data_IF_741212361254
#
_entry.id   IF_741212361254
#
_cell.length_a   1.000
_cell.length_b   1.000
_cell.length_c   1.000
_cell.angle_alpha   90.00
_cell.angle_beta   90.00
_cell.angle_gamma   90.00
#
_symmetry.space_group_name_H-M   'P 1'
#
loop_
_entity.id
_entity.type
_entity.pdbx_description
1 polymer ?
#
# COMPACT_ATOMS: atom_id res chain seq x y z
N UNK A 1 -23.27 -1.55 -13.35
CA UNK A 1 -21.92 -0.64 -13.84
C UNK A 1 -21.28 -0.86 -12.93
N UNK A 2 -19.90 -0.96 -12.33
CA UNK A 2 -19.17 -0.96 -11.21
C UNK A 2 -18.72 0.63 -11.15
N UNK A 3 -18.53 1.28 -10.22
CA UNK A 3 -18.95 2.89 -9.61
C UNK A 3 -17.35 2.83 -8.94
N UNK A 4 -16.77 4.63 -9.03
CA UNK A 4 -16.24 5.14 -8.18
C UNK A 4 -16.08 5.14 -6.81
N UNK A 5 -15.59 5.23 -6.05
CA UNK A 5 -15.63 5.40 -4.34
C UNK A 5 -14.84 6.37 -3.67
N UNK A 6 -15.55 7.12 -2.88
CA UNK A 6 -14.75 7.53 -1.59
C UNK A 6 -15.42 7.67 -0.70
N UNK A 7 -15.23 8.72 0.42
CA UNK A 7 -15.41 8.45 1.82
C UNK A 7 -16.27 8.99 1.56
N UNK A 8 -17.97 9.19 2.77
CA UNK A 8 -18.99 9.17 2.81
C UNK A 8 -18.67 10.32 3.94
N UNK A 9 -17.97 11.08 4.82
CA UNK A 9 -17.53 11.41 5.42
C UNK A 9 -16.03 11.87 5.94
N UNK A 10 -15.51 13.65 6.61
CA UNK A 10 -14.13 13.12 6.79
C UNK A 10 -14.08 12.41 8.15
N UNK A 11 -12.83 11.80 8.32
CA UNK A 11 -12.15 11.39 9.31
C UNK A 11 -11.07 11.87 9.89
N UNK A 12 -10.38 11.76 11.12
CA UNK A 12 -9.07 12.61 11.75
C UNK A 12 -8.59 11.41 12.34
N UNK A 13 -6.97 11.14 12.10
CA UNK A 13 -6.04 10.76 13.68
C UNK A 13 -4.78 11.14 13.87
N UNK A 14 -4.20 11.08 15.15
CA UNK A 14 -3.24 11.44 15.26
C UNK A 14 -1.87 10.32 15.43
N UNK A 15 -0.70 10.41 15.29
CA UNK A 15 0.05 9.14 15.15
C UNK A 15 1.32 9.92 15.00
N UNK A 16 2.41 9.35 14.79
CA UNK A 16 4.18 9.33 14.72
C UNK A 16 4.42 9.11 13.41
N UNK A 17 5.32 9.42 12.35
CA UNK A 17 6.08 9.04 11.41
C UNK A 17 6.99 8.18 11.68
N UNK A 18 7.29 7.16 10.96
CA UNK A 18 8.49 6.08 11.39
C UNK A 18 9.44 5.84 11.53
N UNK A 19 9.49 6.77 10.87
CA UNK A 19 11.68 7.68 10.14
C UNK A 19 11.60 8.54 10.66
N UNK A 20 10.61 9.75 10.75
CA UNK A 20 10.98 11.01 10.95
C UNK A 20 11.15 11.34 12.54
N UNK A 21 10.07 10.52 13.37
CA UNK A 21 9.55 10.67 14.88
C UNK A 21 9.12 11.47 14.95
N UNK A 22 8.02 12.63 14.03
CA UNK A 22 7.47 13.42 14.38
C UNK A 22 5.89 13.32 14.25
N UNK A 23 5.30 13.87 15.61
CA UNK A 23 3.88 13.61 14.96
C UNK A 23 3.36 14.25 14.01
N UNK A 24 2.11 13.15 14.04
CA UNK A 24 1.35 13.90 12.50
C UNK A 24 0.21 14.01 12.32
N UNK A 25 -0.98 14.94 12.37
CA UNK A 25 -2.29 14.73 12.24
C UNK A 25 -2.43 14.83 10.83
N UNK A 26 -3.43 13.22 10.73
CA UNK A 26 -3.94 12.94 9.60
C UNK A 26 -5.66 13.03 9.11
N UNK A 27 -5.77 13.60 8.16
CA UNK A 27 -7.29 13.47 8.03
C UNK A 27 -7.36 13.28 6.68
N UNK A 28 -8.65 11.92 6.30
CA UNK A 28 -9.02 11.30 4.90
C UNK A 28 -10.34 12.31 4.65
N UNK A 29 -10.28 12.64 3.75
CA UNK A 29 -11.68 13.60 3.03
C UNK A 29 -12.07 12.61 2.19
N UNK A 30 -13.61 13.20 1.54
CA UNK A 30 -14.22 12.63 0.70
C UNK A 30 -13.09 13.51 -1.05
N UNK A 31 -13.18 13.19 -1.94
CA UNK A 31 -13.23 13.93 -2.74
C UNK A 31 -14.28 13.76 -4.29
N UNK A 32 -13.85 14.74 -5.42
CA UNK A 32 -15.21 14.56 -6.02
C UNK A 32 -15.06 13.05 -7.25
N UNK A 33 -15.56 12.49 -8.05
CA UNK A 33 -15.16 11.41 -9.08
C UNK A 33 -14.29 12.10 -9.92
N UNK A 34 -13.48 11.31 -10.41
CA UNK A 34 -12.07 11.13 -11.34
C UNK A 34 -10.89 12.41 -10.60
N UNK A 35 -10.79 12.36 -9.34
CA UNK A 35 -9.80 13.18 -8.56
C UNK A 35 -8.53 12.06 -8.52
N UNK A 36 -9.07 10.77 -8.34
CA UNK A 36 -7.85 10.30 -7.44
C UNK A 36 -7.70 10.24 -6.09
N UNK A 37 -5.99 9.87 -5.83
CA UNK A 37 -6.23 9.94 -4.26
C UNK A 37 -5.04 11.02 -4.36
N UNK A 38 -4.89 12.27 -3.61
CA UNK A 38 -4.09 13.19 -3.28
C UNK A 38 -3.96 13.32 -2.04
N UNK A 39 -2.23 13.58 -1.92
CA UNK A 39 -1.73 13.69 -0.69
C UNK A 39 -1.57 15.41 -0.39
N UNK A 40 -2.13 16.38 0.29
CA UNK A 40 -1.96 17.26 0.89
C UNK A 40 -1.06 17.53 1.94
N UNK A 41 -0.63 18.60 1.83
CA UNK A 41 1.14 18.90 2.58
C UNK A 41 0.22 20.57 3.25
N UNK A 42 -0.81 20.21 4.55
CA UNK A 42 -1.28 21.67 5.01
C UNK A 42 -0.68 22.00 6.30
N UNK A 43 0.90 21.85 6.17
CA UNK A 43 1.85 22.92 7.38
C UNK A 43 2.41 23.79 6.41
N UNK A 44 2.36 23.28 4.83
CA UNK A 44 2.51 24.55 3.93
C UNK A 44 2.14 25.49 3.72
N UNK A 45 2.52 26.88 3.36
CA UNK A 45 1.85 28.09 2.98
C UNK A 45 2.34 28.63 1.88
N UNK A 46 0.97 28.92 0.69
CA UNK A 46 -0.16 27.83 0.21
C UNK A 46 -0.07 26.08 0.24
N UNK A 47 -0.77 25.33 1.11
CA UNK A 47 -0.87 24.34 0.85
C UNK A 47 -0.89 23.28 -0.56
N UNK A 48 0.13 22.19 -0.15
CA UNK A 48 0.40 21.62 -1.97
C UNK A 48 0.37 20.35 -1.90
N UNK A 49 -0.41 20.17 -3.47
CA UNK A 49 -1.13 19.02 -3.32
C UNK A 49 0.22 17.72 -4.22
N UNK A 50 0.67 17.17 -3.86
CA UNK A 50 1.18 15.30 -4.80
C UNK A 50 -0.11 14.59 -4.96
N UNK A 51 0.09 13.95 -5.99
CA UNK A 51 -1.31 13.23 -7.21
C UNK A 51 -0.33 12.08 -6.87
N UNK A 52 -1.08 10.81 -6.17
CA UNK A 52 -0.67 9.56 -6.26
C UNK A 52 -1.26 8.92 -7.76
N UNK A 53 0.81 8.63 -8.02
CA UNK A 53 1.23 7.87 -9.95
C UNK A 53 1.75 7.98 -9.67
N UNK A 54 2.42 6.26 -10.58
CA UNK A 54 3.94 6.25 -10.72
C UNK A 54 4.91 6.48 -10.94
N UNK A 55 4.48 8.14 -11.31
CA UNK A 55 5.81 8.79 -12.01
C UNK A 55 6.10 9.49 -10.63
N UNK A 56 5.34 9.57 -9.45
CA UNK A 56 5.61 11.13 -8.64
C UNK A 56 6.13 9.97 -7.40
N UNK A 57 6.51 8.96 -7.49
CA UNK A 57 6.94 8.02 -6.47
C UNK A 57 9.14 8.56 -6.59
N UNK A 58 9.31 9.05 -5.51
CA UNK A 58 10.58 9.69 -5.87
C UNK A 58 11.38 8.66 -4.93
N UNK A 59 11.91 8.77 -3.43
CA UNK A 59 12.55 8.01 -2.12
C UNK A 59 11.83 7.17 -2.26
N UNK A 60 13.07 5.44 -2.71
CA UNK A 60 12.05 4.05 -2.29
C UNK A 60 12.69 3.24 -1.41
N UNK A 61 13.74 4.14 -0.48
CA UNK A 61 14.47 3.73 0.77
C UNK A 61 13.91 3.49 2.09
N UNK A 62 13.46 1.83 2.32
CA UNK A 62 12.53 1.57 3.76
C UNK A 62 11.24 2.34 3.50
N UNK A 63 10.76 3.03 2.66
CA UNK A 63 9.53 3.26 2.32
C UNK A 63 8.83 4.01 1.03
N UNK A 64 7.78 3.77 0.27
CA UNK A 64 7.21 4.33 -0.66
C UNK A 64 7.17 5.95 -0.23
N UNK A 65 7.77 6.94 -0.98
CA UNK A 65 7.95 8.02 -1.40
C UNK A 65 7.21 9.11 -2.25
N UNK A 66 6.10 9.56 -2.29
CA UNK A 66 5.57 10.51 -3.52
C UNK A 66 5.98 11.56 -3.03
N UNK A 67 6.59 12.36 -4.19
CA UNK A 67 7.13 14.17 -4.30
C UNK A 67 6.26 14.71 -5.71
N UNK A 68 6.48 16.07 -5.31
CA UNK A 68 6.61 17.01 -6.30
C UNK A 68 7.28 17.95 -6.24
N UNK A 69 8.34 17.92 -7.05
CA UNK A 69 10.09 18.83 -6.76
C UNK A 69 10.17 18.65 -5.49
N UNK A 70 10.64 19.58 -4.67
CA UNK A 70 10.78 19.78 -2.97
C UNK A 70 9.78 19.45 -2.07
N UNK A 71 8.71 19.02 -2.57
CA UNK A 71 7.42 18.67 -1.65
C UNK A 71 7.27 16.96 -1.43
N UNK A 72 7.12 16.18 -0.68
CA UNK A 72 7.36 15.25 -0.35
C UNK A 72 6.07 14.86 0.75
N UNK A 73 5.91 13.18 0.55
CA UNK A 73 5.25 12.90 1.37
C UNK A 73 5.72 11.08 1.26
N UNK A 74 6.54 10.82 2.97
CA UNK A 74 6.73 9.34 2.59
C UNK A 74 5.72 8.44 3.56
N UNK A 75 6.41 7.12 3.62
CA UNK A 75 4.98 5.99 3.97
C UNK A 75 4.27 5.90 3.38
N UNK A 76 3.56 6.03 2.85
CA UNK A 76 2.75 6.30 1.67
C UNK A 76 1.98 4.68 1.57
N UNK A 77 3.02 3.71 1.76
CA UNK A 77 2.14 2.19 1.14
C UNK A 77 1.36 1.74 2.05
N UNK A 78 0.86 1.87 3.56
CA UNK A 78 -0.07 0.94 4.13
C UNK A 78 -1.38 1.75 3.74
N UNK A 79 -1.50 2.85 3.82
CA UNK A 79 -2.43 4.23 3.89
C UNK A 79 -2.88 3.23 2.44
N UNK A 80 -1.73 3.81 1.25
CA UNK A 80 -2.24 3.37 -0.07
C UNK A 80 -3.20 1.62 -0.33
N UNK A 81 -2.53 0.78 0.59
CA UNK A 81 -3.09 -0.57 0.63
C UNK A 81 -4.32 -0.67 1.26
N UNK A 82 -4.38 0.06 2.29
CA UNK A 82 -5.90 0.26 2.67
C UNK A 82 -7.22 0.72 1.84
N UNK A 83 -6.33 1.83 1.33
CA UNK A 83 -7.35 2.35 0.04
C UNK A 83 -7.71 1.29 -1.06
N UNK A 84 -6.72 0.98 -1.31
CA UNK A 84 -6.61 -0.45 -2.22
C UNK A 84 -7.50 -1.49 -1.87
N UNK A 85 -7.52 -2.29 -0.90
CA UNK A 85 -8.40 -2.89 -0.04
C UNK A 85 -9.79 -2.45 -0.39
N UNK A 86 -10.30 -1.48 0.10
CA UNK A 86 -11.65 -0.57 0.58
C UNK A 86 -12.19 -0.32 -0.90
N UNK A 87 -11.38 -0.63 -1.99
CA UNK A 87 -11.72 -0.15 -3.36
C UNK A 87 -12.29 1.85 -3.54
N UNK A 88 -11.16 2.17 -3.11
CA UNK A 88 -11.54 3.68 -2.73
C UNK A 88 -10.88 4.45 -3.69
N UNK A 89 -11.52 4.90 -4.80
CA UNK A 89 -10.76 5.38 -6.15
C UNK A 89 -10.09 7.23 -5.47
N UNK A 90 -11.21 7.73 -4.95
CA UNK A 90 -11.11 9.18 -4.74
C UNK A 90 -11.06 10.04 -3.21
N UNK A 91 -9.99 10.64 -2.73
CA UNK A 91 -9.53 10.79 -1.35
C UNK A 91 -8.89 12.13 -1.79
N UNK A 92 -9.17 13.02 -0.58
CA UNK A 92 -8.06 13.91 0.00
C UNK A 92 -7.33 13.90 1.48
N UNK A 93 -5.88 13.34 1.12
CA UNK A 93 -5.37 12.87 2.35
C UNK A 93 -4.30 14.40 2.82
N UNK A 94 -4.97 14.88 3.92
CA UNK A 94 -4.05 15.65 4.83
C UNK A 94 -3.42 15.28 5.58
N UNK A 95 -2.20 15.97 5.29
CA UNK A 95 -1.08 15.82 6.20
C UNK A 95 -0.27 16.83 7.05
N UNK A 96 -0.16 17.14 8.21
CA UNK A 96 0.10 18.59 8.42
C UNK A 96 2.15 17.98 8.63
N UNK A 97 2.70 16.97 8.17
CA UNK A 97 4.00 16.59 8.03
C UNK A 97 4.64 15.88 6.65
N UNK A 98 6.14 15.60 6.80
CA UNK A 98 6.26 15.18 5.04
C UNK A 98 6.51 13.49 5.56
N UNK A 99 5.55 12.94 6.17
CA UNK A 99 5.23 11.84 6.77
C UNK A 99 4.05 11.10 6.95
N UNK A 100 2.74 9.77 6.94
CA UNK A 100 2.10 8.93 6.99
C UNK A 100 2.16 8.77 8.20
N UNK A 101 1.63 8.97 9.45
CA UNK A 101 1.70 8.52 10.49
C UNK A 101 2.00 6.74 10.46
N UNK A 102 2.73 5.99 11.43
CA UNK A 102 2.91 4.25 11.16
C UNK A 102 1.42 4.02 11.97
N UNK A 103 1.09 4.39 12.47
CA UNK A 103 -0.01 3.73 13.61
C UNK A 103 0.15 2.58 14.08
N UNK A 104 -0.08 1.44 14.44
CA UNK A 104 -0.29 0.45 14.74
C UNK A 104 0.96 -0.46 13.90
N UNK A 105 1.75 0.09 12.87
CA UNK A 105 2.90 -0.78 11.79
C UNK A 105 2.28 -1.43 10.91
N UNK A 106 0.54 -1.35 10.50
CA UNK A 106 -0.18 -1.98 9.96
C UNK A 106 -1.16 -1.45 9.14
N UNK A 107 -2.37 -2.05 7.94
CA UNK A 107 -2.83 -1.03 7.23
C UNK A 107 -4.71 -1.07 8.03
N UNK A 108 -4.27 -2.07 9.63
CA UNK A 108 -5.90 -2.24 10.41
C UNK A 108 -6.21 -0.74 10.77
N UNK A 109 -5.48 -0.25 11.33
CA UNK A 109 -5.92 1.29 11.89
C UNK A 109 -6.82 2.19 10.61
N UNK A 110 -5.70 1.98 9.42
CA UNK A 110 -6.46 2.65 8.45
C UNK A 110 -8.25 2.37 7.65
N UNK A 111 -7.81 0.76 7.82
CA UNK A 111 -9.57 0.19 7.37
C UNK A 111 -10.06 0.51 8.52
N UNK A 112 -9.79 0.59 9.61
CA UNK A 112 -10.70 1.28 10.50
C UNK A 112 -11.19 3.15 10.77
N UNK A 113 -10.68 3.63 10.28
CA UNK A 113 -10.44 5.11 10.18
C UNK A 113 -11.69 5.21 8.62
N UNK A 114 -11.71 4.07 7.99
CA UNK A 114 -12.00 4.69 6.13
C UNK A 114 -13.25 4.00 6.44
N UNK A 115 -13.34 2.63 7.36
CA UNK A 115 -15.01 2.36 7.72
C UNK A 115 -15.82 3.28 8.63
N UNK A 116 -15.26 3.81 9.39
CA UNK A 116 -15.83 5.00 10.66
C UNK A 116 -15.99 6.12 9.71
N UNK A 117 -15.25 6.69 8.37
CA UNK A 117 -15.64 7.55 7.69
C UNK A 117 -17.11 7.29 6.90
N UNK A 118 -17.30 5.94 6.76
CA UNK A 118 -18.27 5.48 5.65
C UNK A 118 -17.46 5.45 4.29
N UNK A 119 -18.41 4.88 3.20
CA UNK A 119 -17.90 4.71 1.60
C UNK A 119 -19.06 5.22 0.84
N UNK A 120 -18.95 5.94 -0.11
CA UNK A 120 -19.86 6.63 -1.23
C UNK A 120 -19.66 6.01 -1.81
N UNK A 121 -20.90 5.47 -2.88
CA UNK A 121 -20.50 4.93 -4.18
C UNK A 121 -20.96 6.39 -5.35
N UNK A 122 -20.22 6.59 -6.11
CA UNK A 122 -20.38 7.83 -7.07
C UNK A 122 -20.30 7.58 -8.59
N UNK A 123 -21.36 8.34 -8.72
CA UNK A 123 -22.17 8.16 -10.83
C UNK A 123 -20.93 8.31 -11.65
N UNK A 124 -20.00 7.97 -11.55
CA UNK A 124 -18.50 7.92 -12.78
C UNK A 124 -18.40 6.51 -12.55
N UNK A 125 -18.00 6.00 -13.93
CA UNK A 125 -17.43 4.25 -13.67
C UNK A 125 -16.28 4.19 -13.01
N UNK A 126 -15.98 3.07 -12.46
CA UNK A 126 -14.93 2.61 -11.62
C UNK A 126 -13.47 2.26 -13.30
N UNK A 127 -12.75 2.48 -12.81
CA UNK A 127 -11.77 2.53 -14.10
C UNK A 127 -10.27 1.81 -13.86
N UNK A 128 -10.19 0.36 -14.39
CA UNK A 128 -9.04 -0.48 -14.20
C UNK A 128 -7.91 0.12 -15.29
N UNK A 129 -6.47 -0.32 -14.38
CA UNK A 129 -5.72 -0.56 -15.63
C UNK A 129 -5.54 -1.94 -15.70
N UNK A 130 -6.14 -2.54 -17.00
CA UNK A 130 -5.76 -4.05 -17.59
C UNK A 130 -4.27 -4.43 -18.29
N UNK A 131 -3.68 -4.99 -17.24
CA UNK A 131 -2.47 -5.75 -17.85
C UNK A 131 -2.72 -6.31 -19.21
N UNK A 132 -2.27 -6.07 -20.13
CA UNK A 132 -2.50 -7.16 -21.24
C UNK A 132 -1.55 -8.15 -22.04
N UNK A 133 0.21 -7.59 -21.34
CA UNK A 133 1.37 -8.15 -21.74
C UNK A 133 2.07 -8.65 -20.43
N UNK A 134 2.69 -10.17 -20.49
CA UNK A 134 3.62 -9.84 -19.21
C UNK A 134 4.76 -8.85 -19.45
N UNK A 135 5.04 -8.46 -17.99
CA UNK A 135 5.75 -7.30 -17.84
C UNK A 135 6.44 -8.03 -16.42
N UNK A 136 8.05 -7.90 -16.71
CA UNK A 136 8.63 -8.11 -15.62
C UNK A 136 10.29 -7.24 -15.34
N UNK A 137 10.72 -7.11 -14.34
CA UNK A 137 11.43 -6.05 -13.84
C UNK A 137 12.53 -7.05 -13.11
N UNK A 138 13.55 -6.95 -13.06
CA UNK A 138 14.81 -7.53 -11.99
C UNK A 138 15.53 -6.59 -11.82
N UNK A 139 16.28 -7.12 -10.42
CA UNK A 139 17.80 -6.57 -9.84
C UNK A 139 18.30 -7.53 -9.26
N UNK A 140 19.26 -8.09 -9.88
CA UNK A 140 20.02 -9.57 -9.07
C UNK A 140 19.08 -10.60 -9.53
N UNK A 141 19.21 -11.19 -8.08
CA UNK A 141 18.03 -12.15 -7.92
C UNK A 141 16.56 -11.64 -7.38
N UNK A 142 16.45 -10.59 -7.38
CA UNK A 142 15.05 -9.85 -6.84
C UNK A 142 14.51 -9.52 -8.49
N UNK A 143 13.48 -10.18 -8.29
CA UNK A 143 12.31 -9.70 -8.89
C UNK A 143 10.95 -9.61 -8.67
N UNK A 144 10.10 -8.67 -9.75
CA UNK A 144 8.38 -8.49 -9.66
C UNK A 144 8.18 -8.49 -11.46
N UNK A 145 7.03 -9.17 -11.51
CA UNK A 145 6.34 -9.59 -12.72
C UNK A 145 5.04 -9.42 -12.13
N UNK A 146 4.09 -8.60 -13.68
CA UNK A 146 2.64 -8.39 -13.72
C UNK A 146 2.20 -9.59 -15.05
N UNK A 147 1.32 -9.84 -14.79
CA UNK A 147 0.43 -10.95 -16.08
C UNK A 147 -0.61 -10.81 -16.27
N UNK A 148 -1.56 -11.34 -17.34
CA UNK A 148 -2.59 -10.85 -17.69
C UNK A 148 -3.50 -11.07 -16.77
N UNK A 149 -4.78 -11.38 -16.26
CA UNK A 149 -5.66 -11.38 -15.34
C UNK A 149 -6.68 -10.85 -15.13
N UNK A 150 -7.74 -12.25 -15.27
CA UNK A 150 -9.41 -11.30 -14.91
C UNK A 150 -9.59 -11.28 -13.89
N UNK A 151 -8.97 -10.05 -12.89
CA UNK A 151 -8.94 -10.13 -11.09
C UNK A 151 -7.84 -9.54 -10.81
N UNK A 152 -7.71 -9.45 -9.46
CA UNK A 152 -6.48 -9.16 -9.11
C UNK A 152 -5.72 -10.57 -8.03
N UNK A 153 -4.92 -11.08 -8.08
CA UNK A 153 -4.17 -11.97 -7.56
C UNK A 153 -2.52 -11.70 -7.36
N UNK A 154 -2.14 -11.97 -6.30
CA UNK A 154 -0.71 -11.79 -5.95
C UNK A 154 0.23 -13.06 -4.91
N UNK A 155 1.19 -12.90 -6.12
CA UNK A 155 2.00 -14.13 -4.83
C UNK A 155 3.55 -13.44 -4.33
N UNK A 156 3.96 -13.77 -3.25
CA UNK A 156 4.97 -13.03 -3.34
C UNK A 156 6.34 -13.72 -2.04
N UNK A 157 7.10 -13.99 -2.27
CA UNK A 157 8.08 -15.03 -1.37
C UNK A 157 9.10 -13.81 -1.37
N UNK A 158 9.14 -13.53 0.17
CA UNK A 158 10.71 -13.20 1.04
C UNK A 158 11.20 -14.10 1.39
N UNK A 159 13.05 -13.92 1.67
CA UNK A 159 13.94 -14.75 2.11
C UNK A 159 14.87 -13.86 2.84
N UNK A 160 14.27 -14.26 3.74
CA UNK A 160 15.18 -13.64 5.30
C UNK A 160 15.98 -14.62 5.71
N UNK A 161 16.94 -15.06 5.96
CA UNK A 161 17.98 -16.11 6.79
C UNK A 161 17.79 -15.76 8.01
N UNK A 162 17.02 -15.80 8.54
CA UNK A 162 17.06 -15.14 10.14
C UNK A 162 16.25 -16.02 10.89
N UNK A 163 16.88 -16.58 12.09
CA UNK A 163 15.78 -17.60 12.73
C UNK A 163 14.64 -17.60 13.47
N UNK A 164 14.07 -16.30 13.67
CA UNK A 164 12.84 -15.80 14.02
C UNK A 164 11.44 -16.12 12.98
N UNK A 165 12.26 -15.50 11.21
CA UNK A 165 11.86 -15.79 10.06
C UNK A 165 11.99 -17.34 9.57
N UNK A 166 12.38 -17.83 9.42
CA UNK A 166 12.37 -19.44 9.12
C UNK A 166 11.68 -20.19 9.90
N UNK A 167 10.84 -20.41 11.08
CA UNK A 167 9.87 -20.84 11.31
C UNK A 167 8.54 -20.22 10.78
N UNK A 168 8.52 -19.30 10.07
CA UNK A 168 7.33 -18.84 9.81
C UNK A 168 7.23 -18.84 7.95
N UNK A 169 5.95 -18.86 7.34
CA UNK A 169 5.64 -18.78 6.44
C UNK A 169 6.70 -17.90 5.15
N UNK A 170 7.51 -17.93 4.19
CA UNK A 170 7.94 -17.20 3.80
C UNK A 170 7.22 -16.97 2.27
N UNK A 171 5.91 -17.32 2.25
CA UNK A 171 5.58 -16.78 0.61
C UNK A 171 4.06 -17.45 1.24
N UNK A 172 2.96 -16.23 0.58
CA UNK A 172 1.64 -16.19 0.82
C UNK A 172 1.56 -15.70 -1.14
N UNK A 173 0.21 -16.78 -0.97
CA UNK A 173 -0.51 -16.72 -2.31
C UNK A 173 -1.72 -16.21 -1.78
N UNK A 174 -2.56 -15.29 -2.52
CA UNK A 174 -3.47 -14.38 -2.12
C UNK A 174 -4.11 -13.98 -3.90
N UNK A 175 -5.67 -14.57 -3.95
CA UNK A 175 -6.44 -13.94 -5.08
C UNK A 175 -7.65 -13.42 -4.21
N UNK A 176 -7.84 -12.17 -4.77
CA UNK A 176 -8.95 -11.35 -4.36
C UNK A 176 -10.36 -11.56 -4.53
N UNK A 177 -10.54 -12.81 -5.34
CA UNK A 177 -11.77 -13.40 -5.86
C UNK A 177 -12.53 -13.98 -4.20
N UNK A 178 -11.59 -14.22 -3.47
CA UNK A 178 -11.77 -15.21 -2.31
C UNK A 178 -11.34 -14.84 -0.95
N UNK A 179 -9.97 -13.99 -0.79
CA UNK A 179 -9.90 -13.60 -0.09
C UNK A 179 -9.72 -11.85 0.47
N UNK A 180 -9.98 -11.89 2.00
CA UNK A 180 -10.50 -10.24 2.82
C UNK A 180 -9.19 -9.86 2.60
N UNK A 181 -9.41 -8.88 2.33
CA UNK A 181 -8.20 -7.34 2.56
C UNK A 181 -8.28 -7.48 3.97
N UNK A 182 -9.16 -7.29 4.80
CA UNK A 182 -10.01 -6.52 5.98
C UNK A 182 -9.10 -7.69 7.05
N UNK A 183 -9.52 -8.70 6.55
CA UNK A 183 -9.59 -9.99 7.61
C UNK A 183 -7.91 -10.52 7.40
N UNK A 184 -7.56 -11.11 6.11
CA UNK A 184 -6.84 -12.11 6.16
C UNK A 184 -5.15 -10.76 6.26
N UNK A 185 -4.77 -9.89 5.35
CA UNK A 185 -3.99 -9.27 4.81
C UNK A 185 -4.04 -7.57 5.69
N UNK A 186 -4.81 -6.56 5.86
CA UNK A 186 -4.59 -5.49 6.40
C UNK A 186 -4.05 -5.84 7.89
N UNK A 187 -3.80 -6.55 8.82
CA UNK A 187 -3.30 -6.31 10.13
C UNK A 187 -1.95 -7.08 10.33
N UNK A 188 -1.51 -7.22 9.40
CA UNK A 188 0.35 -7.49 9.36
C UNK A 188 1.06 -6.63 9.18
N UNK A 189 1.92 -6.59 10.20
CA UNK A 189 2.59 -5.16 11.14
C UNK A 189 4.53 -5.05 9.88
N UNK A 190 4.61 -4.19 10.13
CA UNK A 190 6.10 -3.56 9.67
C UNK A 190 6.78 -4.37 10.51
N UNK A 191 7.97 -4.74 9.76
CA UNK A 191 9.50 -5.48 10.86
C UNK A 191 10.21 -4.65 10.84
N UNK A 192 11.56 -4.63 11.78
CA UNK A 192 12.86 -4.58 11.87
C UNK A 192 14.07 -5.49 12.59
N UNK A 193 14.96 -5.18 12.47
CA UNK A 193 16.14 -5.88 13.22
C UNK A 193 16.72 -4.92 14.16
N UNK A 194 16.77 -5.33 15.05
CA UNK A 194 17.45 -4.51 16.10
C UNK A 194 19.28 -3.97 15.74
N UNK A 195 19.87 -4.98 14.89
CA UNK A 195 21.09 -4.44 14.59
C UNK A 195 21.35 -3.99 13.39
N UNK A 196 19.90 -3.15 12.97
CA UNK A 196 19.71 -1.94 11.61
C UNK A 196 19.70 -1.08 12.55
N UNK A 197 19.11 -0.99 13.72
CA UNK A 197 18.79 0.50 14.48
C UNK A 197 19.44 1.52 14.52
N UNK A 198 20.55 1.26 15.12
CA UNK A 198 21.67 2.49 15.16
C UNK A 198 22.06 2.97 13.89
N UNK A 199 22.21 1.92 12.87
CA UNK A 199 22.47 2.56 11.46
C UNK A 199 21.33 3.31 10.94
N UNK A 200 20.17 3.23 10.80
CA UNK A 200 18.89 4.07 10.43
C UNK A 200 18.77 4.92 11.46
N UNK A 201 18.92 5.17 12.47
CA UNK A 201 18.84 6.09 13.65
C UNK A 201 20.17 7.37 12.75
N UNK A 202 21.22 6.99 13.30
CA UNK A 202 22.44 7.61 12.34
C UNK A 202 22.61 8.42 11.14
N UNK A 203 21.19 7.70 10.50
CA UNK A 203 20.78 8.35 8.64
C UNK A 203 19.40 8.78 9.11
N UNK A 204 18.72 9.43 10.58
CA UNK A 204 17.62 10.30 10.65
C UNK A 204 16.22 9.00 9.71
N UNK A 205 16.74 7.90 10.44
CA UNK A 205 15.33 7.06 9.87
C UNK A 205 14.92 6.24 11.38
N UNK A 206 13.74 5.76 11.46
CA UNK A 206 13.48 4.67 12.42
C UNK A 206 13.44 5.37 13.52
N UNK A 207 13.26 6.63 13.90
CA UNK A 207 13.15 7.46 15.18
C UNK A 207 11.95 7.41 15.52
N UNK A 208 10.69 7.37 15.44
CA UNK A 208 9.25 7.00 15.77
C UNK A 208 9.35 5.38 15.87
N UNK A 209 10.17 4.64 15.43
CA UNK A 209 9.85 2.95 15.64
C UNK A 209 9.88 2.42 17.14
N UNK A 210 8.72 1.89 16.90
CA UNK A 210 8.79 1.34 18.29
C UNK A 210 7.76 -0.36 18.50
N UNK A 211 8.11 -1.06 19.86
CA UNK A 211 7.26 -2.46 19.72
C UNK A 211 5.99 -2.31 19.15
N UNK A 212 5.06 -1.01 19.44
CA UNK A 212 4.00 -0.72 19.82
C UNK A 212 3.63 -0.54 17.90
N UNK A 213 4.77 -0.16 17.53
CA UNK A 213 4.32 -0.06 15.83
C UNK A 213 5.46 -0.24 14.89
N UNK A 214 6.28 -1.74 15.36
CA UNK A 214 6.42 -2.59 14.32
C UNK A 214 6.97 -4.40 15.11
N UNK A 215 7.12 -4.81 14.48
CA UNK A 215 7.57 -6.29 14.99
C UNK A 215 9.38 -5.90 14.93
N UNK A 216 9.85 -6.51 16.07
CA UNK A 216 11.19 -6.07 16.13
C UNK A 216 12.19 -7.69 16.81
N UNK A 217 13.39 -7.75 15.66
CA UNK A 217 13.37 -8.80 16.03
C UNK A 217 14.97 -8.15 16.44
N UNK A 218 15.85 -9.42 17.08
CA UNK A 218 17.09 -9.18 17.97
C UNK A 218 17.72 -10.37 17.08
N UNK A 219 18.96 -10.91 17.03
CA UNK A 219 19.45 -12.10 16.17
C UNK A 219 18.92 -13.54 16.55
N UNK A 220 18.06 -13.48 17.38
CA UNK A 220 17.71 -15.18 17.03
C UNK A 220 15.95 -14.75 17.28
N UNK A 221 15.31 -14.04 17.90
CA UNK A 221 13.68 -14.08 18.31
C UNK A 221 12.81 -12.90 18.10
N UNK A 222 12.05 -12.60 18.05
CA UNK A 222 10.89 -11.08 18.12
C UNK A 222 11.14 -10.97 19.56
N UNK A 223 11.31 -9.61 19.97
CA UNK A 223 10.80 -8.85 20.94
C UNK A 223 9.31 -8.53 21.89
N UNK A 224 8.85 -8.44 20.52
CA UNK A 224 7.28 -8.06 20.97
C UNK A 224 6.43 -8.80 21.64
N UNK A 225 6.06 -8.60 22.92
CA UNK A 225 5.87 -9.53 24.00
C UNK A 225 4.66 -10.36 23.73
N UNK A 226 3.82 -9.51 22.29
CA UNK A 226 2.66 -10.56 22.15
C UNK A 226 3.08 -10.94 20.57
N UNK A 227 2.83 -12.24 20.34
CA UNK A 227 2.59 -12.78 19.54
C UNK A 227 2.82 -12.47 17.96
N UNK A 228 2.92 -12.96 16.95
CA UNK A 228 2.89 -12.67 15.49
C UNK A 228 1.25 -12.62 15.82
N UNK A 229 0.67 -12.24 14.84
CA UNK A 229 -0.56 -11.93 14.55
C UNK A 229 -1.32 -13.00 13.52
N UNK A 230 -0.04 -13.59 12.80
CA UNK A 230 -0.49 -14.95 11.87
C UNK A 230 0.45 -15.36 11.64
N UNK A 231 0.94 -16.34 11.38
CA UNK A 231 2.21 -17.76 10.96
C UNK A 231 3.04 -17.06 9.61
N UNK A 232 2.11 -16.52 8.76
CA UNK A 232 3.34 -15.44 7.83
C UNK A 232 3.19 -13.90 7.61
N UNK A 233 3.26 -13.80 8.93
CA UNK A 233 2.56 -11.97 9.05
C UNK A 233 3.84 -11.40 8.37
N UNK A 234 5.10 -11.47 8.06
CA UNK A 234 6.51 -11.08 7.97
C UNK A 234 6.10 -11.07 6.02
N UNK A 235 5.61 -12.02 5.69
CA UNK A 235 5.50 -12.25 4.31
C UNK A 235 4.21 -11.88 3.44
N UNK A 236 3.17 -11.92 4.91
CA UNK A 236 1.63 -10.87 4.48
C UNK A 236 1.95 -9.54 4.91
N UNK A 237 2.83 -9.08 5.31
CA UNK A 237 3.12 -7.76 5.35
C UNK A 237 3.98 -7.20 4.01
N UNK A 238 4.70 -7.96 3.57
CA UNK A 238 5.41 -7.62 2.32
C UNK A 238 4.71 -7.34 1.18
N UNK A 239 3.47 -8.71 1.42
CA UNK A 239 2.33 -8.39 0.03
C UNK A 239 1.29 -6.91 0.24
N UNK A 240 1.03 -6.75 2.14
CA UNK A 240 0.45 -5.54 2.03
C UNK A 240 1.26 -4.43 1.34
N UNK A 241 2.77 -4.08 1.65
CA UNK A 241 3.23 -3.16 0.87
C UNK A 241 3.17 -3.07 -0.91
N UNK A 242 3.31 -4.02 -1.30
CA UNK A 242 3.03 -4.54 -2.40
C UNK A 242 1.89 -4.16 -3.14
N UNK A 243 0.97 -4.15 -2.78
CA UNK A 243 -1.09 -3.26 -2.27
C UNK A 243 -0.58 -2.13 -3.10
N UNK A 244 -0.46 -1.67 -2.23
CA UNK A 244 0.24 -0.19 -1.52
C UNK A 244 0.65 0.46 -2.28
N UNK A 245 1.89 -0.22 -3.09
CA UNK A 245 2.70 0.34 -4.16
C UNK A 245 2.22 0.22 -5.33
N UNK A 246 1.44 -0.95 -5.53
CA UNK A 246 1.02 -1.16 -7.20
C UNK A 246 0.19 -0.21 -6.92
N UNK A 247 -0.79 0.41 -5.80
CA UNK A 247 -1.88 1.19 -6.12
C UNK A 247 -1.48 3.04 -6.38
N UNK A 248 -0.48 3.01 -6.34
CA UNK A 248 0.27 3.95 -6.54
C UNK A 248 -0.22 4.30 -8.18
N UNK A 249 -0.41 3.63 -8.77
CA UNK A 249 -0.90 3.61 -10.19
C UNK A 249 -1.94 4.55 -9.81
N UNK A 250 -2.81 4.81 -9.21
CA UNK A 250 -4.04 5.89 -8.64
C UNK A 250 -5.60 4.73 -9.57
N UNK A 251 -5.13 3.59 -9.68
CA UNK A 251 -6.27 2.83 -10.63
C UNK A 251 -6.00 1.32 -9.84
N UNK A 252 -7.48 0.44 -9.60
CA UNK A 252 -6.93 -0.93 -9.33
C UNK A 252 -6.53 -1.73 -10.97
N UNK A 253 -5.45 -2.38 -10.42
CA UNK A 253 -4.71 -3.29 -11.47
C UNK A 253 -5.26 -5.03 -11.77
N UNK A 254 -5.69 -4.59 -12.88
CA UNK A 254 -6.26 -5.78 -13.18
C UNK A 254 -5.20 -7.00 -13.87
N UNK A 255 -4.24 -7.57 -12.99
CA UNK A 255 -3.21 -8.65 -13.47
C UNK A 255 -3.22 -9.49 -12.18
N UNK A 256 -2.04 -10.47 -12.89
CA UNK A 256 -1.46 -11.60 -11.41
C UNK A 256 0.00 -10.93 -11.35
N UNK A 257 0.27 -10.47 -10.19
CA UNK A 257 1.39 -10.23 -9.35
C UNK A 257 1.98 -11.13 -9.02
N UNK A 258 3.26 -11.56 -9.31
CA UNK A 258 4.55 -11.99 -8.76
C UNK A 258 5.65 -11.65 -8.32
N UNK A 259 6.20 -12.08 -7.12
CA UNK A 259 7.31 -11.31 -6.94
C UNK A 259 8.45 -12.26 -6.17
N UNK A 260 9.47 -11.85 -6.38
CA UNK A 260 10.06 -12.83 -5.03
C UNK A 260 11.63 -11.65 -4.93
N UNK A 261 11.98 -11.29 -3.41
CA UNK A 261 12.36 -10.35 -2.37
C UNK A 261 12.14 -9.18 -3.01
N UNK A 262 11.28 -8.49 -3.76
CA UNK A 262 10.78 -7.47 -4.17
C UNK A 262 10.62 -6.26 -3.11
N UNK A 263 10.98 -4.90 -3.72
CA UNK A 263 10.54 -4.02 -2.46
C UNK A 263 9.45 -2.77 -3.39
N UNK A 264 9.71 -1.53 -2.38
CA UNK A 264 9.37 -0.55 -3.11
C UNK A 264 9.64 0.00 -4.29
N UNK A 265 11.30 0.09 -4.27
CA UNK A 265 11.69 0.06 -5.78
C UNK A 265 11.62 -0.51 -6.83
N UNK A 266 11.48 -1.78 -7.10
CA UNK A 266 11.17 -2.62 -7.41
C UNK A 266 10.09 -2.66 -8.03
N UNK A 267 9.15 -2.41 -6.97
CA UNK A 267 7.26 -2.48 -7.41
C UNK A 267 7.24 -1.30 -8.51
N UNK A 268 7.81 -0.22 -7.71
CA UNK A 268 7.92 1.21 -8.82
C UNK A 268 8.21 1.01 -9.51
N UNK A 269 9.32 0.37 -10.25
CA UNK A 269 10.21 0.28 -11.27
C UNK A 269 9.14 -0.75 -12.43
N UNK A 270 8.45 -1.51 -11.96
CA UNK A 270 7.38 -3.06 -12.36
C UNK A 270 6.88 -1.76 -12.94
N UNK A 271 5.46 -0.95 -12.32
CA UNK A 271 4.99 0.01 -12.80
C UNK A 271 5.14 0.76 -13.67
N UNK A 272 6.38 1.45 -13.94
CA UNK A 272 7.07 2.79 -14.76
C UNK A 272 7.23 1.87 -16.23
N UNK A 273 7.56 0.55 -16.37
CA UNK A 273 7.76 -0.34 -17.25
C UNK A 273 6.57 -0.61 -18.18
N UNK A 274 5.52 -1.19 -17.48
CA UNK A 274 4.54 -1.42 -17.63
C UNK A 274 3.87 0.07 -18.07
N UNK A 275 3.75 1.42 -17.43
CA UNK A 275 3.39 2.01 -17.83
C UNK A 275 4.17 3.09 -19.34
N UNK A 276 5.20 2.51 -19.78
CA UNK A 276 6.24 2.78 -21.05
C UNK A 276 6.26 2.06 -21.99
N UNK A 277 5.62 1.07 -21.45
CA UNK A 277 5.62 -0.47 -22.78
C UNK A 277 3.94 -0.01 -23.55
N UNK A 278 4.22 -0.31 -24.90
CA UNK A 278 3.42 0.04 -25.64
C UNK A 278 2.27 -1.27 -25.75
N UNK A 279 1.32 -1.01 -25.43
CA UNK A 279 0.20 -2.23 -25.94
C UNK A 279 0.38 -3.40 -24.56
N UNK A 280 1.10 -2.62 -23.47
CA UNK A 280 0.68 -3.84 -22.56
C UNK A 280 0.22 -3.74 -21.72
N UNK A 281 -0.74 -2.46 -21.73
CA UNK A 281 -2.23 -2.15 -20.92
C UNK A 281 -3.10 -1.40 -21.70
N UNK A 282 -4.26 -1.38 -21.12
CA UNK A 282 -5.77 -0.81 -21.27
C UNK A 282 -6.08 -0.03 -20.07
N UNK A 283 -6.97 1.17 -20.21
CA UNK A 283 -8.00 1.01 -19.59
C UNK A 283 -9.14 0.87 -19.47
N UNK A 284 -9.86 -0.08 -18.74
CA UNK A 284 -11.32 -1.17 -18.36
C UNK A 284 -12.14 -0.22 -17.19
N UNK A 285 -13.55 0.15 -18.18
CA UNK A 285 -15.02 0.28 -17.28
C UNK A 285 -15.43 -0.91 -17.88
N UNK A 286 -16.80 -1.16 -16.51
CA UNK A 286 -17.63 -2.33 -16.53
C UNK A 286 -18.82 -1.46 -16.70
N UNK A 287 -19.60 -1.58 -17.85
CA UNK A 287 -20.80 -1.26 -17.87
C UNK A 287 -21.55 -2.14 -17.38
N UNK A 288 -21.62 -3.51 -17.41
CA UNK A 288 -22.26 -4.67 -17.12
C UNK A 288 -21.62 -5.33 -15.99
N UNK A 289 -22.36 -5.88 -14.85
CA UNK A 289 -21.53 -5.95 -13.96
C UNK A 289 -21.19 -7.52 -14.17
N UNK A 290 -21.97 -8.33 -15.13
CA UNK A 290 -21.71 -9.44 -15.43
C UNK A 290 -20.37 -9.11 -16.19
N UNK A 291 -20.05 -8.31 -16.85
CA UNK A 291 -18.60 -8.79 -17.70
C UNK A 291 -17.99 -8.07 -16.75
N UNK A 292 -17.81 -7.95 -14.99
CA UNK A 292 -16.84 -7.19 -14.60
C UNK A 292 -16.34 -8.14 -13.35
N UNK A 293 -15.26 -7.87 -13.04
CA UNK A 293 -14.81 -9.36 -11.77
C UNK A 293 -15.51 -9.29 -10.50
N UNK A 294 -16.58 -9.36 -10.77
CA UNK A 294 -17.03 -9.23 -9.62
C UNK A 294 -16.87 -10.15 -8.42
N UNK A 295 -16.33 -11.17 -8.24
CA UNK A 295 -16.13 -12.24 -7.02
C UNK A 295 -14.88 -11.14 -6.34
N UNK A 296 -14.27 -10.55 -7.00
CA UNK A 296 -13.21 -9.02 -6.66
C UNK A 296 -13.57 -8.07 -6.51
N UNK A 297 -15.01 -7.92 -6.78
CA UNK A 297 -15.61 -6.56 -6.24
C UNK A 297 -16.43 -6.56 -5.58
N UNK A 298 -17.14 -7.62 -4.93
CA UNK A 298 -17.53 -7.93 -4.02
C UNK A 298 -17.11 -7.84 -2.33
N UNK A 299 -15.77 -7.90 -2.56
CA UNK A 299 -15.20 -7.53 -1.07
C UNK A 299 -14.82 -6.25 -0.80
N UNK A 300 -15.32 -5.09 -1.98
CA UNK A 300 -15.25 -3.97 -1.36
C UNK A 300 -16.72 -3.51 -0.93
N UNK A 301 -17.61 -4.60 -0.83
CA UNK A 301 -19.56 -4.50 -0.51
C UNK A 301 -19.10 -4.58 1.08
N UNK A 302 -17.93 -4.72 1.98
CA UNK A 302 -18.20 -4.60 3.24
C UNK A 302 -17.79 -3.16 4.31
N UNK A 303 -18.56 -1.91 3.02
CA UNK A 303 -18.83 -0.44 3.86
C UNK A 303 -20.36 0.16 3.56
#
# INVERSE_FOLDING_TARGET
MLRQRTLASPVTAKGIGLHSGVPVQLSLRPAPADHGIVFRRVDLDPPRDIRSEAGAVGDTRMASTVSDGDIRVATVEHLMSALSGLGIDNAIVEIDAAEIPIMDGSAATFVYLLRSAGVEEQRAPKRFVEVLKPIEVREGEKWARLEPFFGFRLAFTIDFNHPAVDTTGQQVSIDFADTSFVDDIARARTFGFVSDVDMLRSRGLALGGSLDNAIVMDEVRVLNPEALRQPDEFAMHKALDAIGDLYLLGKPLMASYTAFKSGHALNNLLLRELMQTPGAWAERTFEDLQHAPIAWARQWSWV
#
